data_IF_815372235361
#
_entry.id   IF_815372235361
#
_cell.length_a   1.000
_cell.length_b   1.000
_cell.length_c   1.000
_cell.angle_alpha   90.00
_cell.angle_beta   90.00
_cell.angle_gamma   90.00
#
_symmetry.space_group_name_H-M   'P 1'
#
loop_
_entity.id
_entity.type
_entity.pdbx_description
1 polymer ?
#
# COMPACT_ATOMS: atom_id res chain seq x y z
N UNK A 1 -10.64 -18.75 -6.10
CA UNK A 1 -9.62 -18.17 -5.80
C UNK A 1 -9.31 -18.22 -4.39
N UNK A 2 -7.89 -18.59 -3.83
CA UNK A 2 -7.82 -17.76 -2.55
C UNK A 2 -7.51 -16.54 -2.37
N UNK A 3 -8.37 -15.51 -1.85
CA UNK A 3 -8.12 -13.86 -2.13
C UNK A 3 -6.41 -13.48 -0.99
N UNK A 4 -5.71 -14.82 -0.66
CA UNK A 4 -5.11 -14.04 0.10
C UNK A 4 -3.17 -14.72 -0.81
N UNK A 5 -3.03 -13.68 -1.70
CA UNK A 5 -1.60 -14.43 -1.96
C UNK A 5 -0.75 -12.93 -1.81
N UNK A 6 -0.83 -12.66 -0.90
CA UNK A 6 0.19 -11.65 -1.20
C UNK A 6 1.48 -11.41 0.28
N UNK A 7 2.94 -11.44 0.64
CA UNK A 7 3.60 -11.14 1.76
C UNK A 7 2.69 -9.91 2.60
N UNK A 8 2.27 -10.60 3.87
CA UNK A 8 1.36 -9.57 4.76
C UNK A 8 2.46 -8.07 5.33
N UNK A 9 3.34 -7.94 5.01
CA UNK A 9 4.58 -7.19 5.99
C UNK A 9 4.16 -6.10 5.08
N UNK A 10 3.80 -5.74 4.39
CA UNK A 10 3.25 -4.27 3.11
C UNK A 10 2.18 -4.12 3.11
N UNK A 11 1.05 -4.89 3.77
CA UNK A 11 -0.93 -4.64 3.64
C UNK A 11 -0.60 -3.46 3.92
N UNK A 12 -1.31 -2.89 3.16
CA UNK A 12 -2.17 -1.51 4.09
C UNK A 12 -3.22 -1.54 4.84
N UNK A 13 -3.41 -0.89 5.94
CA UNK A 13 -4.77 -0.91 6.95
C UNK A 13 -5.99 -1.51 6.32
N UNK A 14 -6.26 -0.83 5.24
CA UNK A 14 -7.74 -0.84 4.68
C UNK A 14 -7.83 -2.06 3.84
N UNK A 15 -6.78 -2.82 3.30
CA UNK A 15 -6.68 -3.99 3.32
C UNK A 15 -6.83 -5.34 4.27
N UNK A 16 -5.90 -4.85 5.49
CA UNK A 16 -6.45 -5.87 7.21
C UNK A 16 -8.06 -5.67 7.18
N UNK A 17 -8.53 -4.79 6.49
CA UNK A 17 -10.02 -4.25 7.53
C UNK A 17 -11.05 -4.68 6.52
N UNK A 18 -10.26 -5.65 5.41
CA UNK A 18 -11.57 -6.09 3.59
C UNK A 18 -12.56 -4.61 4.00
N UNK A 19 -11.66 -3.74 3.88
CA UNK A 19 -12.44 -2.36 3.02
C UNK A 19 -12.53 -2.93 1.31
N UNK A 20 -14.05 -2.12 0.32
CA UNK A 20 -13.94 -2.22 -0.50
C UNK A 20 -13.20 -1.35 -1.56
N UNK A 21 -12.77 -0.20 -0.93
CA UNK A 21 -12.33 0.68 -1.95
C UNK A 21 -10.67 0.53 -1.89
N UNK A 22 -10.53 -0.03 -2.92
CA UNK A 22 -9.03 -0.37 -3.38
C UNK A 22 -8.34 0.61 -3.78
N UNK A 23 -7.23 1.70 -3.83
CA UNK A 23 -6.53 2.75 -4.56
C UNK A 23 -5.47 2.44 -4.79
N UNK A 24 -4.77 3.73 -5.51
CA UNK A 24 -3.78 3.16 -5.81
C UNK A 24 -2.57 3.78 -4.54
N UNK A 25 -3.55 4.52 -3.27
CA UNK A 25 -2.89 4.51 -2.28
C UNK A 25 -2.40 3.33 -1.31
N UNK A 26 -2.60 2.59 -1.72
CA UNK A 26 -2.32 1.12 -1.32
C UNK A 26 -1.14 0.54 -1.52
N UNK A 27 -0.39 1.01 -3.04
CA UNK A 27 0.95 1.09 -3.35
C UNK A 27 1.76 1.65 -2.61
N UNK A 28 1.31 3.21 -2.41
CA UNK A 28 2.36 4.24 -1.20
C UNK A 28 2.46 3.72 0.41
N UNK A 29 1.61 2.79 0.67
CA UNK A 29 2.00 2.28 1.85
C UNK A 29 3.19 1.07 1.82
N UNK A 30 3.09 0.32 1.09
CA UNK A 30 3.67 -0.95 0.51
C UNK A 30 5.18 0.21 0.56
N UNK A 31 5.48 1.41 0.01
CA UNK A 31 6.75 1.65 -0.70
C UNK A 31 7.48 2.30 0.53
N UNK A 32 6.07 2.29 1.71
CA UNK A 32 6.60 3.26 3.13
C UNK A 32 7.39 1.99 3.79
N UNK A 33 6.79 0.70 4.02
CA UNK A 33 7.01 -0.28 4.09
C UNK A 33 8.35 -0.89 4.10
N UNK A 34 8.64 -1.05 2.36
CA UNK A 34 10.20 -1.19 1.84
C UNK A 34 11.17 -0.01 2.05
N UNK A 35 10.83 1.01 2.11
CA UNK A 35 11.81 2.20 2.58
C UNK A 35 12.25 2.15 3.51
N UNK A 36 11.45 2.04 4.48
CA UNK A 36 11.88 1.49 6.10
C UNK A 36 13.05 0.01 6.17
N UNK A 37 12.66 -0.90 5.89
CA UNK A 37 13.02 -1.90 5.51
C UNK A 37 14.33 -1.75 5.07
N UNK A 38 14.57 -1.02 3.94
CA UNK A 38 15.67 -0.51 3.42
C UNK A 38 16.57 0.30 4.09
N UNK A 39 16.15 1.27 5.22
CA UNK A 39 16.93 1.76 6.32
C UNK A 39 17.32 1.06 7.15
N UNK A 40 15.96 -0.04 7.83
CA UNK A 40 16.41 -0.36 9.20
C UNK A 40 17.01 -2.36 9.01
N UNK A 41 17.27 -2.32 7.63
CA UNK A 41 17.73 -3.65 7.22
C UNK A 41 16.73 -4.54 7.94
N UNK A 42 15.59 -4.46 8.29
CA UNK A 42 14.31 -5.32 9.19
C UNK A 42 13.31 -4.79 8.64
N UNK A 43 12.44 -6.16 8.00
CA UNK A 43 10.62 -5.65 7.90
C UNK A 43 10.52 -4.38 9.09
N UNK A 44 9.26 -3.72 8.58
CA UNK A 44 8.66 -2.79 9.73
C UNK A 44 7.55 -3.50 10.21
N UNK A 45 6.73 -4.34 9.66
CA UNK A 45 5.84 -4.69 9.81
C UNK A 45 5.74 -6.30 9.89
N UNK A 46 6.85 -7.02 10.80
CA UNK A 46 6.48 -8.02 10.51
C UNK A 46 5.66 -9.06 11.67
N UNK A 47 4.14 -8.76 10.52
CA UNK A 47 3.00 -9.56 11.53
C UNK A 47 2.93 -11.09 11.25
N UNK A 48 2.39 -11.63 11.77
CA UNK A 48 2.78 -13.52 11.93
C UNK A 48 1.14 -14.03 11.53
N UNK A 49 -0.07 -13.06 11.97
CA UNK A 49 -1.38 -13.05 10.88
C UNK A 49 -2.10 -11.60 11.66
N UNK A 50 -3.44 -11.56 10.92
CA UNK A 50 -4.01 -10.43 10.64
C UNK A 50 -3.85 -9.62 11.70
N UNK A 51 -4.06 -10.26 13.19
CA UNK A 51 -4.12 -9.26 14.03
C UNK A 51 -3.45 -9.10 14.80
N UNK A 52 -1.83 -9.69 14.81
CA UNK A 52 -0.67 -8.86 15.03
C UNK A 52 -0.03 -8.29 13.97
N UNK A 53 -0.39 -7.91 12.60
CA UNK A 53 -0.38 -6.88 12.28
C UNK A 53 -0.80 -6.02 12.32
N UNK A 54 -1.94 -6.08 12.43
CA UNK A 54 -2.79 -4.59 13.43
C UNK A 54 -2.46 -4.02 14.32
N UNK A 55 -1.98 -5.26 15.26
CA UNK A 55 -1.59 -4.81 16.31
C UNK A 55 -0.36 -4.07 15.88
N UNK A 56 0.87 -4.58 15.55
CA UNK A 56 2.15 -3.89 15.10
C UNK A 56 1.84 -2.50 14.76
N UNK A 57 1.20 -2.16 13.50
CA UNK A 57 0.63 -0.83 13.15
C UNK A 57 -0.01 0.09 14.22
N UNK A 58 -0.89 -0.60 14.78
CA UNK A 58 -1.26 0.64 15.83
C UNK A 58 -0.21 0.94 17.15
N UNK A 59 0.47 -0.02 17.42
CA UNK A 59 1.74 0.33 18.59
C UNK A 59 2.55 1.41 17.85
N UNK A 60 2.90 1.24 16.51
CA UNK A 60 3.52 2.23 15.62
C UNK A 60 3.07 3.69 15.64
N UNK A 61 2.12 3.46 14.59
CA UNK A 61 1.46 4.61 14.57
C UNK A 61 0.50 5.23 15.26
N UNK A 62 0.09 4.69 16.40
CA UNK A 62 -1.10 4.80 17.38
C UNK A 62 -2.49 4.50 17.02
N UNK A 63 -3.45 4.19 17.98
CA UNK A 63 -4.59 3.84 17.87
C UNK A 63 -5.17 4.81 16.74
N UNK A 64 -6.21 4.18 15.18
CA UNK A 64 -6.73 5.01 14.54
C UNK A 64 -8.14 5.84 15.02
N UNK A 65 -8.27 7.01 14.72
CA UNK A 65 -9.55 7.79 15.29
C UNK A 65 -10.59 6.83 14.53
N UNK A 66 -11.98 7.58 15.29
CA UNK A 66 -13.06 7.88 14.40
C UNK A 66 -13.29 8.55 12.84
N UNK A 67 -12.54 9.58 13.41
CA UNK A 67 -12.12 10.02 11.70
C UNK A 67 -11.32 9.54 10.84
N UNK A 68 -10.20 8.86 11.15
CA UNK A 68 -9.52 8.20 10.74
C UNK A 68 -9.85 6.68 10.03
N UNK A 69 -11.44 6.03 10.77
CA UNK A 69 -11.77 4.89 10.26
C UNK A 69 -13.38 5.16 9.30
N UNK A 70 -13.50 6.93 9.13
CA UNK A 70 -14.61 7.34 8.23
C UNK A 70 -14.73 6.61 7.71
N UNK A 71 -13.81 6.21 6.41
CA UNK A 71 -13.52 5.49 5.25
C UNK A 71 -13.94 3.81 5.36
N UNK A 72 -14.14 3.63 6.62
CA UNK A 72 -13.46 1.98 6.59
C UNK A 72 -15.46 1.83 6.86
N UNK A 73 -16.03 1.44 5.54
CA UNK A 73 -17.30 1.30 5.39
C UNK A 73 -18.09 -0.49 6.36
N UNK A 74 -16.70 -0.95 6.23
CA UNK A 74 -17.34 -2.63 7.52
C UNK A 74 -17.35 -2.24 8.77
N UNK A 75 -18.64 -2.06 9.21
CA UNK A 75 -19.21 -2.54 10.73
C UNK A 75 -18.43 -3.44 11.29
N UNK A 76 -17.82 -4.14 10.92
CA UNK A 76 -17.10 -5.24 11.63
C UNK A 76 -15.58 -4.91 11.97
N UNK A 77 -14.76 -4.49 10.89
CA UNK A 77 -13.46 -4.12 11.28
C UNK A 77 -13.75 -2.80 12.19
N UNK A 78 -14.42 -1.98 12.03
CA UNK A 78 -14.73 -0.44 12.84
C UNK A 78 -15.00 -1.10 14.38
N UNK A 79 -15.64 -2.75 14.39
CA UNK A 79 -16.16 -3.09 15.83
C UNK A 79 -14.02 -3.70 16.35
N UNK A 80 -14.38 -4.10 15.72
CA UNK A 80 -12.75 -4.91 15.58
C UNK A 80 -11.46 -4.00 16.30
N UNK A 81 -11.30 -2.35 14.97
CA UNK A 81 -10.39 -1.40 15.83
C UNK A 81 -11.00 -1.29 17.09
N UNK A 82 -12.09 -0.90 17.51
CA UNK A 82 -12.45 0.02 18.89
C UNK A 82 -12.09 -1.20 20.15
N UNK A 83 -11.79 -2.43 19.90
CA UNK A 83 -11.74 -3.65 20.97
C UNK A 83 -9.81 -3.70 20.94
N UNK A 84 -9.22 -2.88 20.03
CA UNK A 84 -7.76 -3.01 20.47
C UNK A 84 -7.41 -1.91 21.13
N UNK A 85 -6.16 -2.55 21.98
CA UNK A 85 -5.40 -1.52 23.27
C UNK A 85 -5.18 -0.22 22.40
N UNK A 86 -5.36 0.77 23.01
CA UNK A 86 -5.05 2.30 22.82
C UNK A 86 -3.53 2.52 22.96
N UNK A 87 -3.14 2.94 21.54
CA UNK A 87 -1.34 3.27 21.98
C UNK A 87 -1.35 4.83 21.46
N UNK A 88 -0.31 5.13 21.80
CA UNK A 88 -0.20 6.82 21.56
C UNK A 88 0.62 6.46 19.87
N UNK A 89 0.53 7.93 19.21
CA UNK A 89 1.37 7.86 17.62
C UNK A 89 2.81 7.90 18.62
N UNK A 90 3.35 6.87 18.38
CA UNK A 90 4.96 6.99 18.04
C UNK A 90 5.48 8.41 17.52
N UNK A 91 6.61 9.25 17.81
CA UNK A 91 7.26 9.72 17.01
C UNK A 91 8.41 9.53 15.92
N UNK A 92 8.02 8.64 14.89
CA UNK A 92 9.21 8.01 14.19
C UNK A 92 10.82 8.62 13.94
N UNK A 93 10.59 9.86 13.68
CA UNK A 93 11.92 10.64 14.32
C UNK A 93 13.04 10.00 15.24
N UNK A 94 11.87 9.75 16.39
CA UNK A 94 12.37 9.49 17.95
C UNK A 94 13.13 7.83 17.41
N UNK A 95 12.13 6.98 16.99
CA UNK A 95 12.22 5.29 17.14
C UNK A 95 13.41 4.88 15.81
N UNK A 96 13.42 5.73 14.96
CA UNK A 96 14.28 6.35 13.95
C UNK A 96 15.45 7.14 13.69
N UNK A 97 16.18 7.29 15.02
CA UNK A 97 17.16 8.26 14.76
C UNK A 97 17.90 8.31 14.04
N UNK A 98 18.39 7.19 13.28
CA UNK A 98 19.18 7.32 12.46
C UNK A 98 18.90 7.37 10.88
N UNK A 99 17.78 7.65 10.65
CA UNK A 99 17.01 7.88 9.53
C UNK A 99 17.21 9.34 9.19
N UNK A 100 17.38 10.24 8.05
CA UNK A 100 17.17 11.32 7.70
C UNK A 100 15.87 12.07 8.31
N UNK A 101 15.78 13.33 8.73
CA UNK A 101 14.98 13.68 8.99
C UNK A 101 13.73 14.14 7.90
N UNK A 102 14.27 14.26 7.01
CA UNK A 102 13.22 14.59 5.64
C UNK A 102 13.00 13.18 4.82
N UNK A 103 13.46 12.37 5.07
CA UNK A 103 13.26 11.05 4.78
C UNK A 103 11.73 10.55 5.88
N UNK A 104 12.38 10.49 6.93
CA UNK A 104 10.64 10.15 8.38
C UNK A 104 9.60 11.36 8.09
N UNK A 105 9.97 12.53 7.25
CA UNK A 105 8.58 12.95 7.17
C UNK A 105 7.93 12.64 6.21
N UNK A 106 8.46 12.10 4.44
CA UNK A 106 8.12 11.76 3.82
C UNK A 106 7.61 10.30 4.34
N UNK A 107 7.96 9.38 4.81
CA UNK A 107 7.38 7.82 5.49
C UNK A 107 6.52 8.27 6.52
N UNK A 108 6.48 9.56 6.96
CA UNK A 108 5.23 10.18 7.78
C UNK A 108 3.90 9.75 6.89
N UNK A 109 4.14 10.64 6.08
CA UNK A 109 3.27 10.69 5.20
C UNK A 109 1.98 9.51 3.90
N UNK A 110 3.17 9.09 3.66
CA UNK A 110 3.12 7.68 3.11
C UNK A 110 2.27 6.35 4.30
N UNK A 111 2.68 6.30 5.23
CA UNK A 111 2.31 5.25 6.62
C UNK A 111 0.95 6.07 7.24
N UNK A 112 0.02 6.52 6.10
CA UNK A 112 -0.78 7.64 6.61
C UNK A 112 -2.30 5.98 7.03
N UNK A 113 -2.94 5.78 8.43
CA UNK A 113 -3.81 4.81 7.86
C UNK A 113 -5.01 5.39 7.18
N UNK A 114 -5.36 6.31 7.15
CA UNK A 114 -6.16 6.64 6.23
C UNK A 114 -6.28 7.08 4.60
N UNK A 115 -6.63 6.03 3.71
CA UNK A 115 -5.91 6.18 2.44
C UNK A 115 -5.89 7.92 1.41
N UNK A 116 -7.06 8.40 1.94
CA UNK A 116 -8.02 9.28 1.94
C UNK A 116 -6.78 10.68 1.99
N UNK A 117 -5.94 10.41 2.76
CA UNK A 117 -5.08 11.69 3.64
C UNK A 117 -3.76 11.11 3.44
N UNK A 118 -3.31 9.70 2.86
CA UNK A 118 -2.13 9.96 2.33
C UNK A 118 -1.76 10.19 1.36
N UNK A 119 -0.12 10.55 1.19
CA UNK A 119 0.63 11.40 -0.25
C UNK A 119 0.28 10.70 -0.97
N UNK A 120 0.15 11.04 -1.97
CA UNK A 120 -0.24 10.70 -3.56
C UNK A 120 1.64 10.24 -4.02
N UNK A 121 1.73 9.50 -5.36
CA UNK A 121 2.65 9.38 -5.78
C UNK A 121 3.73 10.38 -6.35
N UNK A 122 2.64 11.31 -7.02
CA UNK A 122 3.34 12.60 -7.41
C UNK A 122 3.06 13.62 -6.29
N UNK A 123 2.72 13.64 -5.21
CA UNK A 123 3.02 14.44 -4.21
C UNK A 123 4.12 14.49 -3.15
N UNK A 124 4.72 12.78 -3.30
CA UNK A 124 5.93 12.03 -2.70
C UNK A 124 7.15 12.01 -3.70
N UNK A 125 6.94 12.38 -5.22
CA UNK A 125 8.45 12.86 -5.56
C UNK A 125 8.20 14.43 -5.92
N UNK A 126 7.52 14.86 -5.43
CA UNK A 126 7.71 15.78 -5.38
C UNK A 126 8.38 16.95 -4.30
N UNK A 127 8.63 15.33 -2.99
CA UNK A 127 8.80 15.76 -1.58
C UNK A 127 10.09 16.55 -1.72
N UNK A 128 10.69 17.50 -0.75
CA UNK A 128 11.74 17.54 -0.49
C UNK A 128 12.91 16.71 -0.10
N UNK A 129 12.07 15.78 -0.02
CA UNK A 129 13.81 14.28 0.15
C UNK A 129 14.34 13.96 -0.91
N UNK A 130 13.50 13.72 -1.84
CA UNK A 130 13.33 13.34 -3.16
C UNK A 130 13.88 14.74 -4.42
N UNK A 131 13.89 15.96 -3.89
CA UNK A 131 14.35 17.05 -4.63
C UNK A 131 15.16 17.32 -5.83
N UNK A 132 16.38 16.30 -5.27
CA UNK A 132 18.04 15.99 -6.36
C UNK A 132 17.48 14.97 -7.33
N UNK A 133 16.75 14.51 -7.38
CA UNK A 133 15.97 13.27 -8.13
C UNK A 133 15.17 13.28 -9.00
N UNK A 134 14.10 14.24 -8.43
CA UNK A 134 12.96 14.69 -9.16
C UNK A 134 13.47 15.90 -10.33
N UNK A 135 12.69 14.78 -11.71
CA UNK A 135 12.97 15.11 -12.90
C UNK A 135 11.93 15.32 -13.67
N UNK A 136 10.61 15.96 -13.67
CA UNK A 136 9.27 15.73 -14.67
C UNK A 136 9.25 15.76 -15.76
N UNK A 137 10.97 16.01 -16.67
CA UNK A 137 11.11 15.53 -18.26
C UNK A 137 11.44 14.24 -18.02
N UNK A 138 11.42 13.74 -17.09
CA UNK A 138 12.43 12.08 -17.26
C UNK A 138 11.04 11.10 -16.20
N UNK A 139 9.92 11.84 -15.81
CA UNK A 139 8.90 11.20 -14.96
C UNK A 139 8.30 10.40 -15.99
N UNK A 140 7.68 9.90 -17.10
CA UNK A 140 6.56 9.70 -17.82
C UNK A 140 5.52 9.53 -17.53
N UNK A 141 4.32 10.12 -18.11
CA UNK A 141 3.56 9.19 -17.06
C UNK A 141 2.25 8.28 -18.11
N UNK A 142 1.56 7.30 -17.93
CA UNK A 142 0.96 6.07 -18.91
C UNK A 142 -0.27 7.30 -19.30
N UNK A 143 0.17 7.43 -20.73
CA UNK A 143 -1.48 8.03 -21.43
C UNK A 143 -2.97 7.65 -21.48
N UNK A 144 -3.05 6.29 -21.68
CA UNK A 144 -4.13 5.41 -21.63
C UNK A 144 -4.51 4.54 -20.04
N UNK A 145 -5.69 4.65 -19.78
CA UNK A 145 -5.94 3.74 -18.49
C UNK A 145 -5.84 2.09 -19.08
N UNK A 146 -5.32 1.64 -18.21
CA UNK A 146 -5.23 0.14 -18.68
C UNK A 146 -6.35 -0.23 -18.12
N UNK A 147 -7.28 -1.17 -19.39
CA UNK A 147 -8.41 -1.64 -19.06
C UNK A 147 -8.21 -3.05 -18.74
N UNK A 148 -9.30 -2.70 -17.42
CA UNK A 148 -9.65 -4.97 -16.92
C UNK A 148 -10.62 -5.02 -17.31
N UNK A 149 -11.45 -4.95 -18.14
CA UNK A 149 -12.63 -5.60 -18.85
C UNK A 149 -12.52 -6.96 -19.04
N UNK A 150 -11.80 -7.50 -19.46
CA UNK A 150 -10.69 -8.93 -19.61
C UNK A 150 -11.00 -9.62 -18.10
N UNK A 151 -11.01 -8.83 -17.21
CA UNK A 151 -10.77 -9.93 -15.67
C UNK A 151 -12.38 -9.87 -15.17
N UNK A 152 -13.33 -11.22 -16.30
CA UNK A 152 -14.56 -11.99 -16.33
C UNK A 152 -14.22 -12.90 -15.13
N UNK A 153 -15.24 -13.63 -14.93
CA UNK A 153 -15.32 -15.27 -14.10
C UNK A 153 -14.96 -15.89 -15.82
N UNK A 154 -13.65 -16.50 -16.40
CA UNK A 154 -13.35 -17.09 -17.23
C UNK A 154 -13.10 -18.68 -16.73
N UNK A 155 -13.40 -19.15 -17.84
CA UNK A 155 -13.28 -20.85 -17.86
C UNK A 155 -11.53 -21.25 -17.56
N UNK A 156 -11.14 -22.31 -17.71
CA UNK A 156 -9.71 -22.51 -18.13
C UNK A 156 -9.62 -22.47 -19.69
N UNK A 157 -10.24 -23.09 -20.21
CA UNK A 157 -9.63 -23.28 -21.23
C UNK A 157 -10.43 -21.51 -22.25
N UNK A 158 -10.78 -20.96 -21.91
CA UNK A 158 -11.37 -19.72 -22.14
C UNK A 158 -9.60 -18.81 -22.20
N UNK A 159 -9.16 -18.76 -20.61
CA UNK A 159 -7.91 -18.17 -20.06
C UNK A 159 -6.88 -18.77 -21.00
N UNK A 160 -6.85 -19.85 -21.25
CA UNK A 160 -5.68 -20.38 -22.41
C UNK A 160 -6.00 -19.37 -23.75
N UNK A 161 -6.88 -20.10 -24.19
CA UNK A 161 -7.07 -19.38 -25.30
C UNK A 161 -6.35 -17.72 -25.29
N UNK A 162 -6.77 -17.09 -24.57
CA UNK A 162 -6.86 -15.50 -24.19
C UNK A 162 -5.45 -15.47 -24.47
N UNK A 163 -4.63 -16.48 -23.47
CA UNK A 163 -3.07 -16.08 -23.29
C UNK A 163 -2.68 -16.46 -24.33
N UNK A 164 -2.78 -17.68 -25.20
CA UNK A 164 -2.17 -17.71 -26.55
C UNK A 164 -2.60 -17.06 -27.56
N UNK A 165 -3.64 -16.42 -27.70
CA UNK A 165 -3.77 -14.80 -28.89
C UNK A 165 -3.31 -13.80 -28.29
N UNK A 166 -3.44 -13.20 -27.08
CA UNK A 166 -2.06 -12.57 -26.82
C UNK A 166 -0.34 -12.76 -27.51
N UNK A 167 0.05 -14.34 -26.91
CA UNK A 167 1.52 -14.36 -27.21
C UNK A 167 1.26 -14.29 -28.83
N UNK A 168 0.39 -14.66 -29.81
CA UNK A 168 0.44 -14.33 -31.14
C UNK A 168 0.29 -12.96 -31.49
N UNK A 169 -0.31 -12.02 -30.87
CA UNK A 169 -0.31 -10.93 -31.12
C UNK A 169 1.18 -9.80 -30.81
N UNK A 170 1.85 -10.37 -29.82
CA UNK A 170 3.34 -9.41 -29.56
C UNK A 170 4.00 -10.61 -30.47
N UNK A 171 3.96 -11.56 -31.10
CA UNK A 171 4.75 -12.40 -32.10
C UNK A 171 3.86 -12.74 -33.31
N UNK A 172 3.57 -11.75 -34.14
CA UNK A 172 3.05 -11.54 -35.76
C UNK A 172 3.71 -12.66 -36.91
N UNK A 173 4.91 -12.93 -36.60
CA UNK A 173 5.60 -13.81 -37.46
C UNK A 173 5.15 -15.72 -37.19
N UNK A 174 4.47 -15.42 -36.05
CA UNK A 174 4.08 -16.93 -35.98
C UNK A 174 2.61 -17.16 -36.04
N UNK A 175 2.09 -15.98 -36.46
CA UNK A 175 0.44 -16.36 -36.51
C UNK A 175 -0.14 -16.87 -37.86
#
# INVERSE_FOLDING_TARGET
>A
MTEYVVTRWYRAPELLLNSSDYTAAIDVWSVGCIYMELMNRKPLFAGKDHVHQMRLLTELLGTPTESDLGLVRNEDARRYVRQLPQHPRQQLVKVFPHVNPLAIDLIDKMLTFDPAKRITVEEALAHPYLARLHDIDDEPVCRELFSFDFEQALGEEQMKDMIYQEALALNPEYA
#
